data_IF_254754072097
#
_entry.id   IF_254754072097
#
_cell.length_a   1.000
_cell.length_b   1.000
_cell.length_c   1.000
_cell.angle_alpha   90.00
_cell.angle_beta   90.00
_cell.angle_gamma   90.00
#
_symmetry.space_group_name_H-M   'P 1'
#
loop_
_entity.id
_entity.type
_entity.pdbx_description
1 polymer ?
#
# COMPACT_ATOMS: atom_id res chain seq x y z
N UNK A 1 -2.05 -31.58 -6.30
CA UNK A 1 -2.13 -30.71 -7.52
C UNK A 1 -0.90 -30.63 -8.72
N UNK A 2 -1.87 -31.10 -9.89
CA UNK A 2 -1.08 -31.15 -11.10
C UNK A 2 -0.39 -29.83 -11.60
N UNK A 3 0.79 -29.07 -12.02
CA UNK A 3 0.65 -28.16 -12.64
C UNK A 3 0.52 -28.15 -13.46
N UNK A 4 0.02 -27.05 -14.28
CA UNK A 4 -0.30 -27.04 -16.17
C UNK A 4 1.10 -26.23 -16.79
N UNK A 5 1.73 -26.95 -17.85
CA UNK A 5 2.77 -26.48 -18.23
C UNK A 5 2.41 -26.42 -19.67
N UNK A 6 3.08 -24.62 -20.28
CA UNK A 6 2.84 -24.47 -22.12
C UNK A 6 4.28 -24.21 -22.36
N UNK A 7 4.11 -24.96 -23.85
CA UNK A 7 5.40 -24.56 -24.68
C UNK A 7 5.28 -23.03 -24.84
N UNK A 8 6.26 -22.62 -24.39
CA UNK A 8 7.13 -21.15 -25.01
C UNK A 8 8.31 -20.28 -25.07
N UNK A 9 8.87 -20.50 -26.16
CA UNK A 9 10.61 -20.08 -26.95
C UNK A 9 11.09 -21.40 -26.63
N UNK A 10 10.78 -22.50 -27.00
CA UNK A 10 11.78 -23.52 -26.91
C UNK A 10 11.37 -24.49 -25.48
N UNK A 11 10.99 -23.97 -24.66
CA UNK A 11 10.65 -24.38 -23.37
C UNK A 11 9.45 -24.87 -22.30
N UNK A 12 9.22 -25.50 -21.91
CA UNK A 12 8.03 -25.76 -20.81
C UNK A 12 7.96 -24.80 -19.71
N UNK A 13 6.70 -23.94 -19.78
CA UNK A 13 7.09 -22.87 -18.54
C UNK A 13 5.42 -23.44 -17.83
N UNK A 14 5.54 -23.17 -16.30
CA UNK A 14 3.57 -23.24 -15.94
C UNK A 14 3.18 -22.13 -16.74
N UNK A 15 1.69 -22.68 -16.64
CA UNK A 15 0.87 -21.67 -17.43
C UNK A 15 0.47 -20.28 -17.08
N UNK A 16 0.71 -19.65 -16.03
CA UNK A 16 0.63 -18.72 -14.93
C UNK A 16 1.56 -17.71 -15.96
N UNK A 17 2.68 -18.14 -15.82
CA UNK A 17 4.06 -17.79 -16.47
C UNK A 17 3.60 -17.38 -18.05
N UNK A 18 3.00 -17.25 -18.70
CA UNK A 18 2.58 -17.56 -20.27
C UNK A 18 2.72 -15.95 -20.51
N UNK A 19 1.58 -14.97 -19.76
CA UNK A 19 1.07 -13.93 -20.20
C UNK A 19 1.25 -13.27 -18.44
N UNK A 20 2.54 -11.70 -18.89
CA UNK A 20 2.28 -10.97 -17.72
C UNK A 20 1.11 -10.46 -17.45
N UNK A 21 0.97 -9.34 -16.48
CA UNK A 21 -0.22 -9.01 -16.43
C UNK A 21 0.21 -6.90 -16.45
N UNK A 22 1.25 -6.84 -16.36
CA UNK A 22 1.64 -5.58 -17.00
C UNK A 22 3.06 -5.49 -17.70
N UNK A 23 3.52 -4.32 -17.85
CA UNK A 23 4.43 -4.35 -18.46
C UNK A 23 5.78 -4.10 -17.76
N UNK A 24 5.76 -4.44 -16.78
CA UNK A 24 6.51 -4.51 -15.58
C UNK A 24 7.04 -6.47 -15.44
N UNK A 25 6.34 -7.17 -15.91
CA UNK A 25 6.32 -8.33 -15.62
C UNK A 25 6.01 -9.05 -15.02
N UNK A 26 4.89 -8.65 -14.25
CA UNK A 26 3.98 -9.48 -13.10
C UNK A 26 3.39 -10.31 -14.00
N UNK A 27 3.08 -11.88 -13.02
CA UNK A 27 2.23 -12.79 -13.57
C UNK A 27 1.71 -13.06 -12.52
N UNK A 28 0.82 -13.61 -13.25
CA UNK A 28 -0.20 -14.38 -11.92
C UNK A 28 -0.03 -15.37 -10.95
N UNK A 29 -1.01 -14.97 -9.84
CA UNK A 29 0.12 -15.21 -8.30
C UNK A 29 0.44 -14.04 -7.96
N UNK A 30 1.42 -12.87 -8.73
CA UNK A 30 2.37 -12.28 -8.24
C UNK A 30 1.29 -11.10 -7.26
N UNK A 31 2.12 -10.61 -6.15
CA UNK A 31 2.05 -9.31 -4.96
C UNK A 31 3.06 -8.82 -4.87
N UNK A 32 2.36 -7.26 -5.21
CA UNK A 32 3.74 -6.41 -5.35
C UNK A 32 3.06 -4.76 -4.60
N UNK A 33 4.00 -3.95 -4.59
CA UNK A 33 3.78 -2.80 -3.64
C UNK A 33 4.62 -1.47 -4.35
N UNK A 34 3.41 -0.62 -5.08
CA UNK A 34 4.15 0.31 -6.22
C UNK A 34 4.27 1.66 -5.12
N UNK A 35 3.78 1.44 -4.13
CA UNK A 35 3.87 2.58 -2.97
C UNK A 35 3.45 2.17 -1.42
N UNK A 36 3.88 2.64 -0.50
CA UNK A 36 3.47 2.56 0.95
C UNK A 36 2.14 2.17 1.57
N UNK A 37 1.40 2.76 0.30
CA UNK A 37 -0.40 2.46 0.50
C UNK A 37 -0.91 1.39 -0.72
N UNK A 38 0.04 0.93 -1.17
CA UNK A 38 -0.70 0.23 -2.45
C UNK A 38 -0.18 -0.79 -2.29
N UNK A 39 -1.30 -2.14 -2.27
CA UNK A 39 -0.89 -3.22 -2.82
C UNK A 39 -1.73 -3.92 -3.70
N UNK A 40 -1.48 -4.48 -4.39
CA UNK A 40 -1.62 -4.64 -6.34
C UNK A 40 -1.52 -5.92 -6.56
N UNK A 41 -2.00 -7.28 -6.78
CA UNK A 41 -2.07 -8.56 -6.95
C UNK A 41 -2.60 -8.97 -8.94
N UNK A 42 -1.95 -9.50 -9.21
CA UNK A 42 -2.52 -10.71 -10.41
C UNK A 42 -3.21 -11.74 -9.96
N UNK A 43 -4.32 -11.47 -10.25
CA UNK A 43 -5.40 -12.60 -9.61
C UNK A 43 -5.59 -13.68 -10.30
N UNK A 44 -5.39 -13.32 -11.65
CA UNK A 44 -5.27 -14.40 -12.82
C UNK A 44 -5.17 -13.73 -14.36
N UNK A 45 -4.72 -14.39 -15.05
CA UNK A 45 -4.32 -14.16 -16.49
C UNK A 45 -4.95 -13.09 -17.43
N UNK A 46 -3.99 -12.01 -16.36
CA UNK A 46 -3.72 -10.22 -16.95
C UNK A 46 -4.89 -9.39 -16.33
N UNK A 47 -5.25 -9.89 -15.27
CA UNK A 47 -6.36 -9.07 -14.00
C UNK A 47 -5.33 -9.02 -13.43
N UNK A 48 -5.32 -7.21 -12.81
CA UNK A 48 -4.82 -6.47 -11.96
C UNK A 48 -5.81 -5.93 -11.17
N UNK A 49 -5.37 -6.40 -9.91
CA UNK A 49 -6.36 -5.51 -8.50
C UNK A 49 -5.48 -5.10 -7.72
N UNK A 50 -5.80 -3.78 -7.25
CA UNK A 50 -4.85 -2.92 -6.54
C UNK A 50 -5.54 -2.76 -5.25
N UNK A 51 -5.31 -2.61 -4.22
CA UNK A 51 -6.00 -1.71 -2.84
C UNK A 51 -4.90 -0.99 -2.47
N UNK A 52 -5.75 0.21 -2.53
CA UNK A 52 -5.36 1.21 -1.61
C UNK A 52 -5.45 1.30 -0.16
N UNK A 53 -5.07 2.10 0.59
CA UNK A 53 -5.37 2.45 1.85
C UNK A 53 -5.53 3.94 1.39
N UNK A 54 -6.73 4.65 1.92
CA UNK A 54 -6.71 5.99 2.17
C UNK A 54 -6.66 5.84 3.33
N UNK A 55 -6.41 7.33 4.19
CA UNK A 55 -5.97 7.89 5.34
C UNK A 55 -7.40 8.82 5.44
N UNK A 56 -7.60 8.62 6.55
CA UNK A 56 -8.88 9.60 7.41
C UNK A 56 -7.42 11.25 7.29
N UNK A 57 -8.29 11.98 6.66
CA UNK A 57 -8.07 13.61 6.73
C UNK A 57 -8.45 14.31 8.11
N UNK A 58 -9.47 13.44 8.67
CA UNK A 58 -9.44 14.03 10.15
C UNK A 58 -8.93 13.56 11.23
N UNK A 59 -7.95 14.62 11.59
CA UNK A 59 -7.25 14.23 12.72
C UNK A 59 -8.02 13.83 13.80
N UNK A 60 -7.44 13.11 14.99
CA UNK A 60 -7.89 12.29 15.85
C UNK A 60 -8.45 13.50 16.70
N UNK A 61 -9.72 13.29 17.48
CA UNK A 61 -10.99 14.10 18.47
C UNK A 61 -10.30 13.82 19.80
N UNK A 62 -9.91 15.23 20.32
CA UNK A 62 -9.06 15.29 21.41
C UNK A 62 -10.02 15.65 22.50
N UNK A 63 -9.72 15.40 23.68
CA UNK A 63 -10.10 15.61 24.85
C UNK A 63 -10.40 17.82 24.69
N UNK A 64 -11.08 17.95 25.59
CA UNK A 64 -11.01 19.43 25.79
C UNK A 64 -9.44 20.26 26.41
N UNK A 65 -8.99 20.93 25.69
CA UNK A 65 -8.11 21.44 26.33
C UNK A 65 -6.44 20.90 25.68
N UNK A 66 -6.90 19.81 24.67
CA UNK A 66 -5.54 19.06 23.54
C UNK A 66 -6.08 19.24 22.93
N UNK A 67 -5.05 19.48 21.46
CA UNK A 67 -4.95 19.44 20.11
C UNK A 67 -4.19 18.18 19.38
N UNK A 68 -4.62 17.53 18.25
CA UNK A 68 -4.24 16.41 17.10
C UNK A 68 -2.77 16.98 17.00
N UNK A 69 -2.03 16.36 17.37
CA UNK A 69 -0.76 16.38 16.58
C UNK A 69 -0.48 15.12 16.05
N UNK A 70 0.20 15.65 14.41
CA UNK A 70 0.35 14.90 13.30
C UNK A 70 1.43 14.58 14.33
N UNK A 71 2.28 13.04 14.42
CA UNK A 71 3.48 12.56 14.44
C UNK A 71 4.45 12.23 13.03
N UNK A 72 5.43 12.78 12.92
CA UNK A 72 6.87 11.92 11.75
C UNK A 72 5.95 10.61 11.00
N UNK A 73 5.45 10.44 10.57
CA UNK A 73 5.23 9.01 10.05
C UNK A 73 6.38 8.76 9.53
N UNK A 74 6.86 7.58 9.69
CA UNK A 74 8.19 6.82 9.29
C UNK A 74 8.10 6.78 7.49
N UNK A 75 9.04 6.26 6.61
CA UNK A 75 8.90 6.28 5.19
C UNK A 75 8.51 4.76 5.45
N UNK A 76 8.03 4.10 5.82
CA UNK A 76 7.66 2.67 5.86
C UNK A 76 5.87 2.70 6.28
N UNK A 77 5.35 4.34 6.26
CA UNK A 77 4.26 3.55 7.07
C UNK A 77 3.19 4.81 5.68
N UNK A 78 2.29 4.07 5.45
CA UNK A 78 1.31 4.84 4.29
C UNK A 78 0.04 5.81 5.21
N UNK A 79 0.05 6.27 6.48
CA UNK A 79 -1.06 6.68 6.80
C UNK A 79 -0.29 7.86 8.11
N UNK A 80 -0.43 9.44 7.99
CA UNK A 80 -0.02 10.03 9.46
C UNK A 80 -0.55 9.21 10.77
N UNK A 81 0.05 8.81 11.76
CA UNK A 81 -0.20 8.57 13.04
C UNK A 81 -0.60 10.15 13.54
N UNK A 82 -1.18 10.24 14.76
CA UNK A 82 -1.80 11.67 15.37
C UNK A 82 -1.91 10.77 16.84
N UNK A 83 -1.16 12.12 17.58
CA UNK A 83 -1.76 11.88 19.33
C UNK A 83 -2.18 13.69 19.51
N UNK A 84 -3.02 13.46 21.20
CA UNK A 84 -3.49 14.36 21.49
C UNK A 84 -2.33 15.02 22.37
N UNK A 85 -2.26 16.59 22.09
CA UNK A 85 -0.74 17.09 22.86
C UNK A 85 -1.74 18.25 23.77
N UNK A 86 -0.59 18.79 24.69
CA UNK A 86 -1.33 19.88 24.84
C UNK A 86 -1.32 21.07 24.09
N UNK A 87 -2.48 22.12 24.12
CA UNK A 87 -2.02 23.32 23.77
C UNK A 87 -1.05 23.87 24.20
N UNK A 88 0.39 24.03 24.11
CA UNK A 88 1.60 24.57 24.54
C UNK A 88 1.15 26.39 24.45
N UNK A 89 0.49 27.29 25.67
CA UNK A 89 0.14 28.49 25.62
C UNK A 89 1.60 29.12 24.48
N UNK A 90 1.85 29.15 23.82
CA UNK A 90 3.14 30.05 23.12
C UNK A 90 2.89 31.22 23.41
N UNK A 91 3.11 31.82 24.93
CA UNK A 91 3.26 33.75 25.21
C UNK A 91 3.86 33.94 24.84
N UNK A 92 3.88 34.76 23.64
CA UNK A 92 4.55 35.17 23.17
C UNK A 92 5.05 36.25 24.04
N UNK A 93 6.55 36.11 24.52
CA UNK A 93 7.06 37.21 25.64
C UNK A 93 7.40 38.17 24.83
N UNK A 94 6.10 39.56 25.24
CA UNK A 94 6.36 41.10 24.84
C UNK A 94 7.89 41.37 24.56
#
# INVERSE_FOLDING_TARGET
MRSVQVLRNDSCVEERLCKPCDAEGHFAGDIWRPDVCTECTCESSSSIQCKRITCSESGTICSRGFRSITITSNVSECCPKHICGEIANISCKK
#
